data_IF_522903375687
#
_entry.id   IF_522903375687
#
_cell.length_a   1.000
_cell.length_b   1.000
_cell.length_c   1.000
_cell.angle_alpha   90.00
_cell.angle_beta   90.00
_cell.angle_gamma   90.00
#
_symmetry.space_group_name_H-M   'P 1'
#
loop_
_entity.id
_entity.type
_entity.pdbx_description
1 polymer ?
#
# COMPACT_ATOMS: atom_id res chain seq x y z
N UNK A 1 20.45 -13.53 -10.49
CA UNK A 1 20.72 -12.92 -9.21
C UNK A 1 21.14 -13.77 -8.29
N UNK A 2 22.41 -12.75 -7.87
CA UNK A 2 23.41 -13.34 -6.86
C UNK A 2 22.74 -13.16 -5.25
N UNK A 3 22.80 -14.22 -4.58
CA UNK A 3 22.20 -14.19 -3.07
C UNK A 3 22.29 -12.84 -2.48
N UNK A 4 23.68 -12.10 -2.62
CA UNK A 4 23.90 -10.93 -1.75
C UNK A 4 23.05 -9.78 -2.37
N UNK A 5 22.30 -9.39 -3.61
CA UNK A 5 21.75 -8.59 -4.32
C UNK A 5 19.99 -8.81 -3.94
N UNK A 6 20.01 -9.71 -3.27
CA UNK A 6 18.26 -10.19 -2.76
C UNK A 6 17.98 -9.53 -1.38
N UNK A 7 19.22 -8.90 -0.77
CA UNK A 7 18.48 -8.33 0.64
C UNK A 7 18.64 -7.29 0.28
N UNK A 8 17.55 -6.66 1.01
CA UNK A 8 17.04 -5.40 0.69
C UNK A 8 15.64 -5.27 -0.22
N UNK A 9 15.89 -6.50 -1.00
CA UNK A 9 14.47 -6.91 -2.34
C UNK A 9 13.18 -6.41 -1.60
N UNK A 10 12.11 -5.73 -1.94
CA UNK A 10 10.67 -5.48 -1.63
C UNK A 10 9.93 -5.96 -2.83
N UNK A 11 8.86 -7.30 -2.06
CA UNK A 11 7.54 -7.66 -2.42
C UNK A 11 6.33 -6.41 -2.73
N UNK A 12 5.88 -6.58 -3.26
CA UNK A 12 4.54 -6.19 -3.14
C UNK A 12 3.24 -6.92 -3.60
N UNK A 13 2.20 -7.16 -3.03
CA UNK A 13 0.76 -8.22 -3.17
C UNK A 13 0.54 -7.40 -4.40
N UNK A 14 -0.15 -8.02 -5.65
CA UNK A 14 -0.41 -7.70 -6.69
C UNK A 14 -2.02 -6.85 -6.18
N UNK A 15 -2.44 -5.72 -7.13
CA UNK A 15 -3.59 -4.57 -6.52
C UNK A 15 -3.50 -4.15 -5.16
N UNK A 16 -1.83 -3.77 -4.92
CA UNK A 16 -1.71 -3.12 -3.91
C UNK A 16 -1.97 -1.80 -4.32
N UNK A 17 -3.08 -0.97 -3.60
CA UNK A 17 -3.17 0.21 -4.02
C UNK A 17 -1.67 1.49 -3.54
N UNK A 18 -0.99 2.08 -4.35
CA UNK A 18 0.12 2.80 -5.02
C UNK A 18 -0.51 4.21 -5.13
N UNK A 19 0.64 5.38 -4.49
CA UNK A 19 0.09 6.72 -4.53
C UNK A 19 -0.30 7.13 -6.08
N UNK A 20 -1.02 8.24 -6.25
CA UNK A 20 -1.45 8.03 -7.88
C UNK A 20 0.14 8.63 -8.34
N UNK A 21 0.08 8.43 -9.60
CA UNK A 21 1.43 8.81 -9.79
C UNK A 21 2.82 8.03 -9.78
N UNK A 22 2.61 7.34 -8.91
CA UNK A 22 4.13 6.10 -8.40
C UNK A 22 3.79 5.20 -8.84
N UNK A 23 4.84 5.10 -10.40
CA UNK A 23 5.12 3.78 -11.22
C UNK A 23 6.16 3.08 -10.54
N UNK A 24 5.97 1.97 -10.48
CA UNK A 24 6.49 1.09 -9.89
C UNK A 24 7.10 -0.33 -10.93
N UNK A 25 8.40 -0.29 -10.90
CA UNK A 25 8.67 -1.11 -11.61
C UNK A 25 9.00 -2.76 -11.18
N UNK A 26 7.84 -3.73 -11.88
CA UNK A 26 7.68 -4.86 -10.57
C UNK A 26 7.61 -5.97 -11.71
N UNK A 27 8.07 -7.46 -11.46
CA UNK A 27 8.18 -8.21 -12.09
C UNK A 27 7.03 -9.25 -11.22
N UNK A 28 6.56 -10.52 -12.06
CA UNK A 28 5.72 -11.88 -11.15
C UNK A 28 7.03 -12.21 -10.30
N UNK A 29 6.88 -12.62 -9.04
CA UNK A 29 7.45 -13.74 -8.24
C UNK A 29 6.75 -14.59 -7.85
N UNK A 30 5.88 -14.79 -6.91
CA UNK A 30 4.78 -15.71 -7.06
C UNK A 30 3.56 -15.33 -7.24
N UNK A 31 2.20 -15.99 -7.38
CA UNK A 31 0.81 -15.89 -7.62
C UNK A 31 0.53 -14.89 -6.59
N UNK A 32 0.14 -13.61 -6.88
CA UNK A 32 0.01 -12.84 -5.97
C UNK A 32 0.79 -11.43 -5.69
N UNK A 33 1.97 -11.73 -6.17
CA UNK A 33 3.45 -10.78 -5.39
C UNK A 33 4.30 -10.56 -6.33
N UNK A 34 4.73 -9.67 -6.51
CA UNK A 34 5.36 -8.75 -7.70
C UNK A 34 6.68 -8.36 -6.84
N UNK A 35 7.64 -8.41 -7.41
CA UNK A 35 9.05 -8.29 -7.20
C UNK A 35 9.61 -6.31 -7.50
N UNK A 36 9.72 -5.86 -6.43
CA UNK A 36 10.39 -4.45 -7.12
C UNK A 36 11.35 -3.94 -7.57
N UNK A 37 11.49 -3.19 -8.60
CA UNK A 37 12.78 -3.54 -9.65
C UNK A 37 12.95 -2.18 -9.25
N UNK A 38 14.47 -2.29 -9.62
CA UNK A 38 15.39 -0.83 -9.74
C UNK A 38 14.98 0.46 -8.44
N UNK A 39 14.63 -0.25 -7.70
CA UNK A 39 14.52 0.49 -6.00
C UNK A 39 14.38 -0.49 -4.85
N UNK A 40 14.92 -0.47 -4.02
CA UNK A 40 15.22 -0.77 -2.78
C UNK A 40 14.53 -0.47 -1.71
N UNK A 41 14.19 -0.78 -0.75
CA UNK A 41 13.24 -1.01 0.39
C UNK A 41 12.97 0.58 1.00
N UNK A 42 14.16 1.15 1.42
CA UNK A 42 14.35 2.71 1.29
C UNK A 42 14.03 3.37 0.40
N UNK A 43 14.54 3.63 -0.97
CA UNK A 43 14.16 4.45 -2.00
C UNK A 43 12.44 4.56 -2.34
N UNK A 44 11.91 3.11 -1.72
CA UNK A 44 10.57 2.85 -2.30
C UNK A 44 10.04 3.51 -0.83
N UNK A 45 10.45 3.59 0.45
CA UNK A 45 9.75 3.94 1.38
C UNK A 45 10.05 5.74 0.98
N UNK A 46 10.97 6.57 0.71
CA UNK A 46 10.92 7.65 0.34
C UNK A 46 9.87 8.44 -1.23
N UNK A 47 9.89 7.18 -1.51
CA UNK A 47 8.74 7.29 -2.46
C UNK A 47 6.85 7.23 -2.18
N UNK A 48 6.88 6.94 -1.58
CA UNK A 48 5.97 6.63 -0.74
C UNK A 48 5.62 7.54 0.11
N UNK A 49 6.04 7.85 1.39
CA UNK A 49 6.35 8.83 2.07
C UNK A 49 6.28 10.64 1.56
N UNK A 50 7.08 10.90 0.40
CA UNK A 50 7.19 11.50 -0.54
C UNK A 50 5.59 12.24 -1.51
N UNK A 51 4.72 10.96 -1.13
CA UNK A 51 3.08 11.10 -1.96
C UNK A 51 2.65 10.98 -1.01
N UNK A 52 2.40 11.60 0.75
CA UNK A 52 2.12 11.28 1.88
C UNK A 52 1.36 9.95 2.06
N UNK A 53 1.68 8.76 1.86
CA UNK A 53 1.38 7.57 1.94
C UNK A 53 2.52 7.12 2.89
N UNK A 54 1.97 6.12 3.90
CA UNK A 54 2.32 5.21 4.90
C UNK A 54 3.50 4.11 4.42
N UNK A 55 4.09 3.92 4.65
CA UNK A 55 5.26 2.47 4.25
C UNK A 55 6.27 2.46 5.39
N UNK A 56 5.28 1.37 6.45
CA UNK A 56 5.68 1.19 7.51
C UNK A 56 6.15 -0.20 7.56
N UNK A 57 6.92 -0.73 8.76
CA UNK A 57 6.85 -2.18 9.49
C UNK A 57 6.00 -2.56 10.24
N UNK A 58 5.66 -3.84 9.69
CA UNK A 58 4.77 -4.41 11.05
C UNK A 58 5.76 -5.46 11.97
N UNK A 59 5.09 -5.70 13.48
CA UNK A 59 6.04 -6.11 14.33
C UNK A 59 6.41 -7.50 13.92
N UNK A 60 7.79 -8.22 14.18
CA UNK A 60 7.75 -9.78 14.14
C UNK A 60 8.55 -9.89 12.27
N UNK A 61 9.81 -10.34 13.08
CA UNK A 61 10.62 -10.70 11.57
C UNK A 61 9.74 -12.28 11.19
N UNK A 62 9.75 -12.42 9.94
CA UNK A 62 9.39 -13.96 9.36
C UNK A 62 10.49 -14.89 9.34
N UNK A 63 10.91 -16.17 9.33
CA UNK A 63 11.96 -16.62 8.83
C UNK A 63 11.72 -17.93 8.23
N UNK A 64 12.24 -18.48 7.22
CA UNK A 64 11.62 -19.87 6.51
C UNK A 64 13.36 -20.37 5.98
N UNK A 65 13.88 -21.75 6.01
CA UNK A 65 14.79 -21.96 5.65
C UNK A 65 13.75 -22.94 4.44
N UNK A 66 14.78 -23.24 2.85
CA UNK A 66 14.51 -24.12 1.69
C UNK A 66 15.70 -24.69 1.24
N UNK A 67 15.19 -25.64 0.97
CA UNK A 67 16.35 -26.64 0.15
C UNK A 67 15.68 -26.48 -1.82
N UNK A 68 16.69 -26.22 -2.44
CA UNK A 68 16.65 -26.06 -3.90
C UNK A 68 17.48 -26.90 -4.57
N UNK A 69 17.28 -27.62 -5.86
CA UNK A 69 18.76 -27.36 -7.28
C UNK A 69 19.64 -26.18 -7.31
N UNK A 70 18.70 -25.17 -7.46
CA UNK A 70 19.43 -23.93 -7.60
C UNK A 70 18.98 -22.61 -6.55
N UNK A 71 19.73 -21.79 -6.48
CA UNK A 71 19.25 -21.06 -5.61
C UNK A 71 17.66 -19.75 -5.37
N UNK A 72 17.73 -20.13 -7.05
CA UNK A 72 16.37 -19.08 -7.04
C UNK A 72 15.18 -19.71 -6.64
N UNK A 73 15.03 -21.42 -6.91
CA UNK A 73 13.79 -22.20 -6.74
C UNK A 73 13.98 -22.57 -5.12
N UNK A 74 15.15 -22.05 -4.36
CA UNK A 74 15.03 -22.45 -2.78
C UNK A 74 14.48 -20.92 -2.34
N UNK A 75 14.71 -19.95 -2.97
CA UNK A 75 14.39 -18.52 -2.29
C UNK A 75 12.91 -18.62 -2.64
N UNK A 76 12.25 -18.89 -3.74
CA UNK A 76 10.51 -18.50 -4.65
C UNK A 76 9.84 -19.72 -3.01
N UNK A 77 10.67 -21.04 -2.75
CA UNK A 77 10.47 -22.05 -1.70
C UNK A 77 10.18 -21.08 -0.29
N UNK A 78 11.45 -20.35 0.14
CA UNK A 78 11.74 -19.97 0.97
C UNK A 78 10.34 -18.83 1.27
N UNK A 79 10.31 -17.79 -0.10
CA UNK A 79 9.46 -16.98 0.73
C UNK A 79 7.47 -17.40 0.67
N UNK A 80 7.79 -18.37 -0.03
CA UNK A 80 6.21 -19.20 -0.24
C UNK A 80 5.59 -19.76 1.40
N UNK A 81 7.31 -20.22 1.66
CA UNK A 81 6.80 -20.43 3.38
C UNK A 81 6.70 -19.17 3.94
N UNK A 82 7.32 -18.10 4.31
CA UNK A 82 6.44 -17.03 4.86
C UNK A 82 5.77 -16.29 4.90
N UNK A 83 4.96 -16.40 3.48
CA UNK A 83 3.42 -15.83 3.19
C UNK A 83 2.52 -17.27 2.96
N UNK A 84 3.18 -18.13 3.70
CA UNK A 84 2.22 -19.17 3.39
C UNK A 84 1.64 -19.23 5.53
N UNK A 85 2.29 -18.87 6.30
CA UNK A 85 2.05 -18.40 7.43
C UNK A 85 1.41 -16.79 7.74
N UNK A 86 0.71 -16.37 6.48
CA UNK A 86 -0.15 -15.41 6.69
C UNK A 86 -1.11 -15.45 7.34
N UNK A 87 -1.39 -13.55 8.51
CA UNK A 87 -2.27 -13.28 8.50
C UNK A 87 -2.90 -11.93 7.67
N UNK A 88 -3.80 -12.01 6.85
CA UNK A 88 -4.17 -10.59 6.09
C UNK A 88 -3.67 -9.39 5.84
N UNK A 89 -2.55 -9.17 7.18
CA UNK A 89 -2.63 -8.17 7.03
C UNK A 89 -2.13 -6.96 6.59
N UNK A 90 -0.88 -7.55 5.68
CA UNK A 90 0.32 -7.03 4.66
C UNK A 90 0.21 -7.07 3.29
N UNK A 91 0.20 -6.14 3.04
CA UNK A 91 0.37 -5.63 1.08
C UNK A 91 1.99 -5.70 0.84
N UNK A 92 3.28 -5.59 1.82
CA UNK A 92 4.43 -5.37 0.85
C UNK A 92 5.12 -6.63 2.15
N UNK A 93 6.15 -7.18 1.81
CA UNK A 93 7.08 -8.27 2.09
C UNK A 93 8.99 -7.82 1.71
N UNK A 94 9.54 -7.29 2.69
CA UNK A 94 11.01 -6.87 2.62
C UNK A 94 11.60 -8.01 3.47
N UNK A 95 13.14 -8.24 1.84
CA UNK A 95 13.72 -9.54 2.53
C UNK A 95 15.32 -8.83 3.07
N UNK A 96 15.18 -9.05 4.35
CA UNK A 96 16.17 -8.17 5.24
C UNK A 96 17.48 -9.24 5.34
N UNK A 97 17.58 -10.17 4.84
CA UNK A 97 18.49 -11.66 4.99
C UNK A 97 18.16 -12.57 4.20
N UNK A 98 19.13 -12.93 3.56
CA UNK A 98 19.50 -14.23 3.00
C UNK A 98 20.86 -14.97 3.41
N UNK A 99 21.13 -16.28 3.91
CA UNK A 99 21.96 -16.94 3.86
C UNK A 99 22.08 -18.47 2.79
N UNK A 100 22.68 -18.50 2.68
CA UNK A 100 23.18 -19.65 1.66
C UNK A 100 23.90 -20.08 2.05
N UNK A 101 23.59 -21.73 2.31
CA UNK A 101 24.97 -22.70 2.56
C UNK A 101 24.42 -23.92 1.46
N UNK A 102 25.12 -24.88 2.24
CA UNK A 102 25.31 -26.26 1.41
C UNK A 102 25.24 -27.56 2.58
N UNK A 103 24.25 -28.22 2.37
CA UNK A 103 23.96 -29.33 3.51
C UNK A 103 24.13 -30.68 3.49
N UNK A 104 24.26 -31.53 3.87
CA UNK A 104 24.32 -33.36 3.59
C UNK A 104 24.07 -33.00 1.84
N UNK A 105 24.81 -33.03 1.03
CA UNK A 105 24.82 -33.65 -0.30
C UNK A 105 23.68 -32.24 -0.88
N UNK A 106 22.92 -31.91 -0.56
CA UNK A 106 21.97 -30.82 -0.86
C UNK A 106 22.80 -29.66 -1.45
N UNK A 107 23.04 -29.06 -2.91
CA UNK A 107 23.70 -27.80 -3.30
C UNK A 107 22.80 -26.71 -2.65
N UNK A 108 21.82 -26.69 -2.43
CA UNK A 108 21.23 -25.29 -1.87
C UNK A 108 20.40 -25.32 -0.72
N UNK A 109 20.98 -24.75 0.02
CA UNK A 109 19.88 -24.80 1.51
C UNK A 109 19.70 -23.07 1.62
N UNK A 110 18.90 -22.10 1.79
CA UNK A 110 18.80 -21.38 2.08
C UNK A 110 17.82 -20.72 2.95
N UNK A 111 18.42 -19.55 3.71
CA UNK A 111 17.60 -19.41 5.24
C UNK A 111 17.64 -17.94 4.75
N UNK A 112 16.17 -17.33 5.51
CA UNK A 112 15.84 -15.92 4.60
C UNK A 112 14.68 -15.60 6.06
N UNK A 113 15.04 -14.45 6.02
CA UNK A 113 14.79 -13.26 7.31
C UNK A 113 13.85 -12.37 6.05
N UNK A 114 12.58 -11.64 6.81
CA UNK A 114 12.04 -10.93 6.19
C UNK A 114 10.98 -10.18 6.67
N UNK A 115 10.90 -8.82 6.76
CA UNK A 115 10.19 -8.06 7.90
C UNK A 115 8.33 -8.11 6.69
N UNK A 116 7.43 -7.90 7.22
CA UNK A 116 6.19 -7.60 6.62
C UNK A 116 5.56 -5.92 7.10
N UNK A 117 5.89 -5.25 5.93
CA UNK A 117 5.32 -4.05 5.62
C UNK A 117 3.98 -3.52 5.01
N UNK A 118 3.89 -2.18 5.26
CA UNK A 118 2.13 -2.40 4.68
C UNK A 118 2.65 -0.81 4.29
N UNK A 119 1.83 -0.56 2.60
CA UNK A 119 1.85 0.23 2.12
C UNK A 119 0.13 0.93 1.98
N UNK A 120 -0.47 2.10 2.66
CA UNK A 120 -1.68 2.79 3.18
C UNK A 120 -1.73 4.09 2.78
N UNK A 121 -2.53 4.74 2.16
CA UNK A 121 -3.01 6.50 1.83
C UNK A 121 -3.19 7.24 3.48
N UNK A 122 -4.12 6.56 4.16
CA UNK A 122 -3.71 7.22 5.82
C UNK A 122 -3.51 6.59 6.64
N UNK A 123 -3.09 7.31 7.86
CA UNK A 123 -2.09 6.72 9.17
C UNK A 123 -3.28 6.03 10.14
N UNK A 124 -4.26 4.89 9.80
CA UNK A 124 -5.66 4.48 10.25
C UNK A 124 -4.93 3.03 10.01
N UNK A 125 -4.72 2.07 10.27
CA UNK A 125 -4.29 0.47 10.32
C UNK A 125 -5.69 0.27 10.40
N UNK A 126 -6.47 -0.06 9.33
CA UNK A 126 -8.12 -0.38 9.32
C UNK A 126 -7.93 -2.19 9.81
N UNK A 127 -8.99 -2.91 11.02
CA UNK A 127 -8.30 -4.10 11.54
C UNK A 127 -9.40 -4.72 10.23
N UNK A 128 -9.27 -5.69 10.51
CA UNK A 128 -9.84 -6.67 8.79
C UNK A 128 -10.99 -7.27 9.38
N UNK A 129 -11.82 -6.53 9.91
CA UNK A 129 -12.91 -6.78 10.37
C UNK A 129 -14.01 -5.95 10.13
N UNK A 130 -13.66 -4.61 9.43
CA UNK A 130 -14.49 -3.50 9.21
C UNK A 130 -14.88 -3.73 7.47
N UNK A 131 -14.96 -4.83 7.04
CA UNK A 131 -15.34 -4.59 5.52
C UNK A 131 -17.14 -4.84 5.91
N UNK A 132 -17.94 -3.44 5.49
CA UNK A 132 -19.60 -3.50 5.86
C UNK A 132 -19.29 -3.65 3.73
N UNK A 133 -20.10 -4.43 3.58
CA UNK A 133 -20.23 -5.07 2.31
C UNK A 133 -21.64 -4.10 1.94
N UNK A 134 -21.00 -2.84 1.11
CA UNK A 134 -21.65 -2.14 0.75
C UNK A 134 -22.29 -2.93 -0.19
N UNK A 135 -24.02 -3.12 -0.08
CA UNK A 135 -25.06 -2.35 -0.24
C UNK A 135 -25.33 -2.63 -1.53
N UNK A 136 -25.79 -2.99 -2.47
CA UNK A 136 -26.51 -3.40 -4.02
C UNK A 136 -26.89 -2.22 -4.13
N UNK A 137 -26.16 -1.31 -5.08
CA UNK A 137 -26.68 0.25 -6.15
C UNK A 137 -27.97 -0.21 -6.41
N UNK A 138 -29.41 -0.34 -6.22
CA UNK A 138 -30.48 -0.25 -7.20
C UNK A 138 -30.88 0.88 -7.75
N UNK A 139 -30.25 1.13 -8.62
CA UNK A 139 -31.47 2.13 -9.75
C UNK A 139 -33.09 2.52 -9.41
N UNK A 140 -32.88 3.68 -9.11
CA UNK A 140 -34.34 4.31 -9.99
C UNK A 140 -34.37 5.84 -9.61
N UNK A 141 -34.47 6.50 -10.31
CA UNK A 141 -34.86 7.26 -11.72
C UNK A 141 -34.54 8.98 -11.66
N UNK A 142 -34.35 9.31 -13.23
CA UNK A 142 -34.30 10.91 -13.24
C UNK A 142 -36.01 11.72 -12.90
N UNK A 143 -35.88 12.70 -12.28
CA UNK A 143 -36.57 13.79 -12.72
C UNK A 143 -36.09 14.66 -13.21
N UNK A 144 -37.65 15.19 -14.45
CA UNK A 144 -36.78 16.24 -15.62
C UNK A 144 -37.08 17.51 -15.13
N UNK A 145 -36.16 17.90 -16.09
CA UNK A 145 -35.85 19.67 -16.53
C UNK A 145 -36.91 20.21 -16.85
N UNK A 146 -37.68 21.25 -16.22
CA UNK A 146 -38.59 21.98 -16.43
C UNK A 146 -38.58 23.20 -16.38
N UNK A 147 -38.91 23.84 -18.10
CA UNK A 147 -38.66 25.27 -17.91
C UNK A 147 -39.26 26.21 -17.11
N UNK A 148 -38.89 27.85 -17.27
CA UNK A 148 -39.99 28.93 -16.75
C UNK A 148 -39.00 29.91 -16.25
N UNK A 149 -38.79 30.91 -17.70
CA UNK A 149 -39.00 32.57 -17.82
C UNK A 149 -39.84 32.89 -16.49
N UNK A 150 -39.53 34.01 -15.91
CA UNK A 150 -38.99 35.26 -16.30
C UNK A 150 -39.34 36.87 -15.14
N UNK A 151 -38.44 37.77 -14.97
CA UNK A 151 -38.03 39.13 -14.69
C UNK A 151 -39.18 39.46 -13.30
N UNK A 152 -38.53 40.39 -12.40
CA UNK A 152 -38.56 41.77 -12.97
C UNK A 152 -38.02 42.36 -11.85
N UNK A 153 -36.85 43.46 -11.59
CA UNK A 153 -36.62 44.34 -11.00
C UNK A 153 -37.63 45.75 -9.59
N UNK A 154 -37.05 46.13 -8.84
CA UNK A 154 -36.99 47.34 -8.53
C UNK A 154 -36.61 47.06 -6.79
N UNK A 155 -35.21 48.39 -6.39
CA UNK A 155 -35.24 49.58 -5.82
C UNK A 155 -35.93 49.68 -5.13
N UNK A 156 -35.88 50.12 -3.65
CA UNK A 156 -34.58 51.34 -3.00
C UNK A 156 -34.51 51.28 -1.72
N UNK A 157 -33.13 51.72 -1.45
CA UNK A 157 -32.79 52.85 -0.40
C UNK A 157 -32.91 52.45 1.11
N UNK A 158 -31.93 52.55 2.02
CA UNK A 158 -31.82 52.72 3.53
C UNK A 158 -30.41 52.67 3.65
N UNK A 159 -29.75 53.71 3.42
CA UNK A 159 -28.76 53.59 4.49
C UNK A 159 -28.20 54.52 5.67
N UNK A 160 -27.65 54.70 6.28
CA UNK A 160 -27.48 54.51 7.77
C UNK A 160 -27.65 55.89 9.12
N UNK A 161 -27.99 55.45 9.92
CA UNK A 161 -27.96 56.97 11.01
C UNK A 161 -26.51 56.59 12.05
N UNK A 162 -25.73 57.61 11.94
CA UNK A 162 -24.62 57.66 13.24
C UNK A 162 -24.63 58.35 14.36
N UNK A 163 -23.69 57.90 14.61
CA UNK A 163 -22.90 58.71 16.32
C UNK A 163 -24.14 59.01 17.89
N UNK A 164 -23.13 58.78 18.54
CA UNK A 164 -22.47 58.92 20.07
C UNK A 164 -23.38 59.29 21.25
N UNK A 165 -23.64 59.18 22.22
CA UNK A 165 -22.78 59.62 23.41
C UNK A 165 -22.16 59.24 24.22
N UNK A 166 -21.16 59.66 25.10
CA UNK A 166 -20.12 59.67 25.98
C UNK A 166 -20.50 59.07 27.58
N UNK A 167 -19.30 58.43 28.29
CA UNK A 167 -18.98 59.20 29.03
C UNK A 167 -19.35 58.45 30.66
N UNK A 168 -18.34 57.91 31.29
CA UNK A 168 -17.41 57.85 32.53
C UNK A 168 -16.80 57.06 32.79
#
# INVERSE_FOLDING_TARGET
>A
MSVSNISGTTLIRENTLLPPGLTIESEIFLPGWRVVKNLDGSALARNVEGASWNFFYLAGESRATAFGRDQSGALRKAVKRILAKQEKQYNSLEITRVVSKRFLGIPFMLSIAAHSRHIQQSTCLVPSKDFPLGTTVLAAPESKLGSGREQRRAEAIGKPHTALISGS
#
